data_IF_727984330524
#
_entry.id   IF_727984330524
#
_cell.length_a   1.000
_cell.length_b   1.000
_cell.length_c   1.000
_cell.angle_alpha   90.00
_cell.angle_beta   90.00
_cell.angle_gamma   90.00
#
_symmetry.space_group_name_H-M   'P 1'
#
loop_
_entity.id
_entity.type
_entity.pdbx_description
1 polymer ?
#
# COMPACT_ATOMS: atom_id res chain seq x y z
N UNK A 1 6.41 -53.21 9.08
CA UNK A 1 7.59 -52.93 8.57
C UNK A 1 7.98 -51.68 7.82
N UNK A 2 7.87 -50.73 8.73
CA UNK A 2 8.43 -49.55 9.28
C UNK A 2 9.34 -49.30 8.17
N UNK A 3 9.55 -47.75 8.03
CA UNK A 3 9.59 -46.77 9.07
C UNK A 3 8.61 -45.92 8.73
N UNK A 4 7.92 -45.03 9.35
CA UNK A 4 7.88 -43.82 9.64
C UNK A 4 9.02 -43.16 10.36
N UNK A 5 9.29 -41.39 9.92
CA UNK A 5 10.05 -40.16 10.63
C UNK A 5 10.62 -39.54 10.15
N UNK A 6 10.39 -37.85 10.04
CA UNK A 6 10.95 -37.23 9.17
C UNK A 6 10.60 -35.90 8.54
N UNK A 7 8.89 -36.65 8.22
CA UNK A 7 8.16 -35.42 8.25
C UNK A 7 8.31 -33.93 8.94
N UNK A 8 9.54 -33.37 9.20
CA UNK A 8 9.25 -32.08 10.08
C UNK A 8 10.18 -30.91 9.81
N UNK A 9 10.28 -30.74 8.44
CA UNK A 9 10.40 -29.30 7.86
C UNK A 9 9.89 -28.87 7.03
N UNK A 10 8.53 -29.24 6.34
CA UNK A 10 7.83 -28.66 5.46
C UNK A 10 6.33 -28.40 5.45
N UNK A 11 6.22 -27.28 6.86
CA UNK A 11 4.96 -27.01 7.00
C UNK A 11 5.22 -25.45 7.19
N UNK A 12 6.53 -24.86 7.05
CA UNK A 12 6.35 -23.04 7.15
C UNK A 12 5.61 -22.77 6.05
N UNK A 13 4.41 -22.42 6.73
CA UNK A 13 3.34 -21.55 5.28
C UNK A 13 4.21 -20.18 4.89
N UNK A 14 4.07 -20.02 3.40
CA UNK A 14 4.25 -18.67 3.27
C UNK A 14 3.70 -17.97 3.90
N UNK A 15 4.35 -17.33 4.91
CA UNK A 15 3.18 -16.12 5.67
C UNK A 15 3.43 -15.25 4.51
N UNK A 16 2.18 -15.47 3.71
CA UNK A 16 0.74 -14.52 4.23
C UNK A 16 1.01 -13.38 5.41
N UNK A 17 1.23 -11.85 5.34
CA UNK A 17 1.11 -11.70 6.84
C UNK A 17 -0.66 -11.72 7.19
N UNK A 18 -0.78 -12.89 7.45
CA UNK A 18 -1.71 -13.10 7.99
C UNK A 18 -1.73 -13.43 9.43
N UNK A 19 -0.16 -13.14 10.22
CA UNK A 19 0.00 -13.39 11.59
C UNK A 19 0.87 -11.94 11.70
N UNK A 20 -0.02 -11.22 10.90
CA UNK A 20 0.17 -9.57 12.01
C UNK A 20 -1.00 -10.25 12.71
N UNK A 21 -0.62 -10.06 14.33
CA UNK A 21 -0.94 -9.93 15.11
C UNK A 21 -2.89 -9.06 15.00
N UNK A 22 -4.10 -9.16 15.14
CA UNK A 22 -5.26 -8.18 14.66
C UNK A 22 -4.55 -6.77 15.65
N UNK A 23 -4.27 -6.16 14.79
CA UNK A 23 -3.71 -4.56 15.38
C UNK A 23 -4.62 -3.70 14.74
N UNK A 24 -5.53 -4.23 14.27
CA UNK A 24 -7.14 -3.92 13.84
C UNK A 24 -7.65 -2.91 15.14
N UNK A 25 -7.83 -3.78 16.57
CA UNK A 25 -8.41 -3.16 17.53
C UNK A 25 -7.27 -1.96 17.91
N UNK A 26 -6.09 -2.50 17.91
CA UNK A 26 -4.73 -1.54 18.70
C UNK A 26 -4.82 -0.20 18.21
N UNK A 27 -5.17 -0.41 16.37
CA UNK A 27 -4.75 0.81 15.35
C UNK A 27 -6.11 1.31 15.46
N UNK A 28 -7.52 1.18 15.88
CA UNK A 28 -8.68 1.64 16.44
C UNK A 28 -8.72 2.64 17.33
N UNK A 29 -7.88 1.56 18.53
CA UNK A 29 -7.61 2.72 19.72
C UNK A 29 -6.99 3.69 19.86
N UNK A 30 -5.67 3.46 19.24
CA UNK A 30 -4.79 4.21 18.95
C UNK A 30 -5.43 5.73 18.16
N UNK A 31 -6.18 5.38 16.92
CA UNK A 31 -6.84 6.39 16.02
C UNK A 31 -7.82 6.91 17.07
N UNK A 32 -8.80 6.24 17.82
CA UNK A 32 -9.72 7.28 18.97
C UNK A 32 -8.81 7.82 19.67
N UNK A 33 -7.69 7.62 20.35
CA UNK A 33 -7.04 8.33 21.18
C UNK A 33 -6.38 9.89 20.46
N UNK A 34 -6.21 9.59 19.11
CA UNK A 34 -5.63 10.57 18.15
C UNK A 34 -6.91 11.38 18.09
N UNK A 35 -8.01 11.38 18.35
CA UNK A 35 -9.17 11.96 17.63
C UNK A 35 -9.67 12.59 19.14
N UNK A 36 -9.60 11.46 19.93
CA UNK A 36 -9.77 12.60 21.60
C UNK A 36 -8.74 13.69 21.40
N UNK A 37 -7.58 13.62 21.54
CA UNK A 37 -6.49 14.42 21.45
C UNK A 37 -6.68 15.45 20.40
N UNK A 38 -7.38 15.43 19.47
CA UNK A 38 -7.55 16.71 18.65
C UNK A 38 -8.63 17.35 19.42
N UNK A 39 -9.71 16.72 19.66
CA UNK A 39 -10.57 17.40 20.30
C UNK A 39 -10.38 18.09 21.57
N UNK A 40 -9.74 17.37 22.44
CA UNK A 40 -8.94 18.15 23.66
C UNK A 40 -8.26 19.65 22.76
N UNK A 41 -7.60 19.20 21.95
CA UNK A 41 -6.73 20.58 21.63
C UNK A 41 -7.37 21.61 20.69
N UNK A 42 -8.58 21.12 20.50
CA UNK A 42 -9.45 21.90 19.53
C UNK A 42 -9.97 22.65 20.44
N UNK A 43 -10.71 22.15 21.30
CA UNK A 43 -11.58 23.19 23.03
C UNK A 43 -10.65 23.67 23.88
N UNK A 44 -9.10 23.49 23.95
CA UNK A 44 -8.01 24.43 24.61
C UNK A 44 -7.94 25.48 23.59
N UNK A 45 -7.81 25.15 22.26
CA UNK A 45 -7.91 26.36 21.26
C UNK A 45 -9.41 27.57 21.17
N UNK A 46 -10.32 26.73 21.08
CA UNK A 46 -11.36 27.09 21.65
C UNK A 46 -11.57 28.12 22.30
N UNK A 47 -11.27 27.60 23.84
CA UNK A 47 -11.15 28.31 25.22
C UNK A 47 -9.88 29.46 25.07
N UNK A 48 -9.19 29.55 24.27
CA UNK A 48 -8.23 30.46 24.17
C UNK A 48 -8.66 31.53 23.06
N UNK A 49 -9.29 30.93 22.29
CA UNK A 49 -9.64 32.37 21.14
C UNK A 49 -10.95 33.00 21.83
N UNK A 50 -11.69 32.44 22.25
CA UNK A 50 -12.55 33.00 23.65
C UNK A 50 -11.85 34.35 24.16
N UNK A 51 -10.27 34.77 24.44
CA UNK A 51 -9.48 35.68 24.88
C UNK A 51 -8.90 36.63 24.10
N UNK A 52 -9.11 36.58 22.76
CA UNK A 52 -8.86 37.45 21.25
C UNK A 52 -9.82 38.20 21.17
N UNK A 53 -10.09 38.92 22.16
CA UNK A 53 -11.35 40.33 21.10
C UNK A 53 -11.07 40.50 19.48
N UNK A 54 -12.16 40.66 19.22
CA UNK A 54 -12.55 40.92 17.58
C UNK A 54 -11.58 42.74 17.48
N UNK A 55 -10.81 42.57 16.69
CA UNK A 55 -11.03 43.92 15.90
C UNK A 55 -9.85 43.72 14.79
N UNK A 56 -10.89 43.18 13.54
CA UNK A 56 -9.94 43.44 12.04
C UNK A 56 -10.99 44.23 11.31
N UNK A 57 -11.21 45.22 10.78
CA UNK A 57 -12.13 45.49 10.21
C UNK A 57 -11.96 45.11 9.05
N UNK A 58 -13.23 44.94 8.22
CA UNK A 58 -13.33 44.36 6.50
C UNK A 58 -11.56 44.59 5.88
N UNK A 59 -11.37 43.67 5.46
CA UNK A 59 -10.49 43.54 3.99
C UNK A 59 -10.92 42.84 3.04
N UNK A 60 -11.76 43.77 1.88
CA UNK A 60 -12.19 43.23 0.84
C UNK A 60 -12.82 41.96 0.14
N UNK A 61 -13.74 41.77 0.03
CA UNK A 61 -14.26 40.69 -0.83
C UNK A 61 -14.39 41.00 -2.10
N UNK A 62 -13.15 40.27 -3.05
CA UNK A 62 -13.12 40.80 -4.33
C UNK A 62 -13.92 38.94 -4.98
N UNK A 63 -15.11 39.83 -5.39
CA UNK A 63 -16.18 38.81 -6.34
C UNK A 63 -15.32 38.20 -7.61
N UNK A 64 -14.92 37.01 -7.53
CA UNK A 64 -14.26 36.27 -9.27
C UNK A 64 -15.54 36.03 -9.58
N UNK A 65 -16.06 36.46 -10.37
CA UNK A 65 -17.08 36.25 -11.47
C UNK A 65 -16.09 35.10 -12.44
N UNK A 66 -17.22 33.73 -12.29
CA UNK A 66 -17.17 33.37 -13.23
C UNK A 66 -16.01 32.49 -14.57
N UNK A 67 -15.34 31.14 -14.22
CA UNK A 67 -14.84 30.47 -14.84
C UNK A 67 -15.73 29.60 -15.05
N UNK A 68 -15.74 28.21 -16.03
CA UNK A 68 -16.51 27.09 -15.60
C UNK A 68 -15.38 26.36 -15.09
N UNK A 69 -15.35 25.85 -14.35
CA UNK A 69 -14.88 24.47 -13.45
C UNK A 69 -14.47 23.60 -14.30
N UNK A 70 -13.93 23.51 -15.02
CA UNK A 70 -13.93 21.94 -15.57
C UNK A 70 -12.87 20.76 -14.69
N UNK A 71 -14.31 20.73 -13.42
CA UNK A 71 -13.94 19.53 -12.81
C UNK A 71 -13.64 18.05 -13.49
N UNK A 72 -12.69 17.94 -14.34
CA UNK A 72 -12.22 16.79 -14.21
C UNK A 72 -11.76 16.44 -12.99
N UNK A 73 -12.24 15.72 -11.43
CA UNK A 73 -11.62 15.08 -10.93
C UNK A 73 -11.89 13.72 -11.40
N UNK A 74 -10.54 13.71 -12.79
CA UNK A 74 -9.95 12.01 -12.77
C UNK A 74 -9.40 11.55 -11.67
N UNK A 75 -10.17 10.79 -11.20
CA UNK A 75 -9.42 9.98 -10.30
C UNK A 75 -8.33 9.05 -10.73
N UNK A 76 -7.16 9.88 -11.13
CA UNK A 76 -6.01 9.26 -11.51
C UNK A 76 -5.17 8.85 -10.34
N UNK A 77 -6.19 7.59 -9.93
CA UNK A 77 -5.49 6.75 -9.05
C UNK A 77 -3.97 6.44 -9.61
N UNK A 78 -3.35 7.18 -10.00
CA UNK A 78 -2.18 6.75 -9.84
C UNK A 78 -1.62 5.69 -8.39
N UNK A 79 -1.92 4.27 -8.99
CA UNK A 79 -1.96 3.39 -8.08
C UNK A 79 -0.20 3.17 -7.88
N UNK A 80 0.37 4.21 -7.48
CA UNK A 80 2.03 4.86 -7.21
C UNK A 80 2.05 3.88 -6.08
N UNK A 81 3.28 2.21 -5.72
CA UNK A 81 3.01 2.00 -5.36
C UNK A 81 3.50 2.72 -4.08
N UNK A 82 3.25 2.40 -2.95
CA UNK A 82 3.53 3.41 -1.72
C UNK A 82 4.93 3.25 -0.97
N UNK A 83 5.63 4.03 -0.25
CA UNK A 83 6.68 3.35 0.23
C UNK A 83 7.06 2.03 0.74
N UNK A 84 7.29 0.87 0.83
CA UNK A 84 8.04 -0.24 1.34
C UNK A 84 8.72 0.17 2.22
N UNK A 85 8.64 -0.26 3.82
CA UNK A 85 9.62 0.16 4.82
C UNK A 85 10.49 -1.08 5.05
N UNK A 86 10.60 -2.25 3.52
CA UNK A 86 11.26 -3.07 3.65
C UNK A 86 12.63 -2.94 2.68
N UNK A 87 12.29 -2.11 1.90
CA UNK A 87 12.59 -0.95 1.08
C UNK A 87 12.92 0.41 0.80
N UNK A 88 13.99 1.18 2.28
CA UNK A 88 14.23 2.23 2.39
C UNK A 88 14.89 3.10 1.55
N UNK A 89 15.76 1.89 0.80
CA UNK A 89 16.81 2.86 -0.47
C UNK A 89 16.38 3.31 -1.18
N UNK A 90 16.86 3.90 -2.01
CA UNK A 90 16.83 4.84 -3.28
C UNK A 90 16.79 3.55 -4.30
N UNK A 91 17.45 2.37 -4.21
CA UNK A 91 17.94 1.63 -5.00
C UNK A 91 16.09 0.51 -5.18
N UNK A 92 15.46 0.80 -5.67
CA UNK A 92 14.00 0.10 -5.55
C UNK A 92 14.05 -1.10 -6.84
N UNK A 93 15.53 -1.79 -7.20
CA UNK A 93 15.41 -2.58 -8.03
C UNK A 93 14.92 -4.09 -7.17
N UNK A 94 15.20 -4.65 -6.14
CA UNK A 94 14.88 -5.46 -5.29
C UNK A 94 13.18 -5.41 -5.00
N UNK A 95 12.76 -4.67 -4.71
CA UNK A 95 11.55 -4.13 -4.75
C UNK A 95 10.25 -4.12 -6.20
N UNK A 96 11.01 -3.64 -6.83
CA UNK A 96 10.34 -3.75 -8.33
C UNK A 96 10.35 -5.55 -8.45
N UNK A 97 11.58 -6.27 -8.23
CA UNK A 97 11.83 -7.39 -8.28
C UNK A 97 10.51 -9.08 -7.40
N UNK A 98 10.74 -8.22 -6.43
CA UNK A 98 9.49 -8.89 -5.46
C UNK A 98 8.05 -8.76 -5.48
N UNK A 99 7.58 -7.53 -6.36
CA UNK A 99 6.32 -7.59 -6.55
C UNK A 99 6.04 -8.52 -7.65
N UNK A 100 6.63 -8.35 -8.55
CA UNK A 100 7.10 -9.55 -9.55
C UNK A 100 6.63 -10.66 -9.66
N UNK A 101 7.72 -11.21 -8.57
CA UNK A 101 7.40 -12.65 -8.08
C UNK A 101 6.11 -13.00 -7.48
N UNK A 102 5.91 -12.24 -6.24
CA UNK A 102 4.90 -12.16 -5.61
C UNK A 102 3.40 -12.13 -6.06
N UNK A 103 3.29 -11.57 -7.48
CA UNK A 103 2.36 -11.66 -8.63
C UNK A 103 2.05 -12.88 -9.04
N UNK A 104 3.31 -13.64 -9.79
CA UNK A 104 2.89 -14.70 -10.05
C UNK A 104 3.02 -15.94 -9.03
N UNK A 105 3.37 -16.19 -8.12
CA UNK A 105 3.20 -16.86 -7.11
C UNK A 105 1.69 -16.37 -6.40
N UNK A 106 1.63 -15.84 -6.38
CA UNK A 106 -0.28 -15.30 -6.29
C UNK A 106 -1.34 -16.03 -7.19
N UNK A 107 -1.09 -15.87 -8.46
CA UNK A 107 -2.13 -16.22 -9.40
C UNK A 107 -1.63 -18.33 -9.25
N UNK A 108 -0.34 -18.47 -9.81
CA UNK A 108 -0.52 -20.24 -9.68
C UNK A 108 -1.33 -20.27 -8.06
N UNK A 109 -1.60 -19.36 -7.19
CA UNK A 109 -1.76 -20.26 -5.98
C UNK A 109 -3.19 -20.59 -5.55
N UNK A 110 -3.85 -19.33 -5.78
CA UNK A 110 -4.75 -18.97 -5.74
C UNK A 110 -5.69 -18.64 -6.89
N UNK A 111 -5.42 -18.61 -8.00
CA UNK A 111 -6.25 -18.07 -9.70
C UNK A 111 -6.43 -16.86 -9.47
N UNK A 112 -6.92 -16.08 -10.35
CA UNK A 112 -6.73 -14.94 -11.13
C UNK A 112 -7.87 -14.11 -10.63
N UNK A 113 -8.71 -14.76 -10.22
CA UNK A 113 -9.64 -14.09 -9.32
C UNK A 113 -9.79 -13.20 -7.96
N UNK A 114 -8.04 -13.54 -6.95
CA UNK A 114 -7.82 -13.27 -6.11
C UNK A 114 -7.72 -11.50 -6.17
N UNK A 115 -8.78 -10.90 -5.41
CA UNK A 115 -8.13 -9.07 -5.58
C UNK A 115 -6.68 -9.09 -5.18
N UNK A 116 -6.26 -9.48 -3.54
CA UNK A 116 -5.03 -8.93 -3.36
C UNK A 116 -3.61 -9.01 -4.41
N UNK A 117 -4.11 -9.76 -5.50
CA UNK A 117 -3.01 -10.16 -6.33
C UNK A 117 -3.20 -8.86 -7.16
N UNK A 118 -4.12 -7.79 -7.51
CA UNK A 118 -4.06 -7.16 -8.63
C UNK A 118 -3.32 -5.73 -7.56
N UNK A 119 -3.12 -6.24 -6.69
CA UNK A 119 -2.59 -5.11 -5.85
C UNK A 119 -0.79 -5.53 -6.27
N UNK A 120 -0.48 -6.71 -6.00
CA UNK A 120 0.99 -6.49 -6.70
C UNK A 120 1.05 -6.50 -8.01
N UNK A 121 0.19 -6.41 -8.98
CA UNK A 121 0.15 -6.30 -10.38
C UNK A 121 0.56 -4.78 -10.57
N UNK A 122 -0.66 -4.08 -10.17
CA UNK A 122 0.01 -2.41 -10.10
C UNK A 122 1.26 -2.26 -9.45
N UNK A 123 1.81 -2.44 -8.59
CA UNK A 123 2.71 -2.33 -8.13
C UNK A 123 4.00 -2.84 -8.85
N UNK A 124 3.97 -3.79 -9.26
CA UNK A 124 5.36 -4.04 -10.18
C UNK A 124 4.92 -3.40 -11.65
N UNK A 125 4.21 -2.86 -11.98
CA UNK A 125 3.96 -2.32 -13.08
C UNK A 125 4.15 -0.52 -12.96
N UNK A 126 4.16 -0.04 -11.78
CA UNK A 126 4.57 1.33 -12.00
C UNK A 126 5.70 1.66 -11.15
N UNK A 127 6.58 0.43 -10.18
CA UNK A 127 7.94 0.16 -10.09
C UNK A 127 8.54 -0.20 -10.90
N UNK A 128 8.36 -0.99 -12.26
CA UNK A 128 9.51 -1.78 -13.02
C UNK A 128 9.46 -1.22 -14.43
N UNK A 129 11.12 -0.40 -15.01
CA UNK A 129 10.81 -0.48 -16.12
C UNK A 129 10.37 -1.01 -16.78
N UNK A 130 9.89 -0.95 -18.28
CA UNK A 130 9.07 -1.93 -19.36
C UNK A 130 9.66 -3.08 -19.35
N UNK A 131 10.92 -3.17 -20.07
CA UNK A 131 12.06 -4.24 -20.48
C UNK A 131 12.42 -4.79 -19.69
N UNK A 132 12.40 -4.83 -18.19
CA UNK A 132 12.73 -5.89 -17.46
C UNK A 132 11.40 -6.98 -17.50
N UNK A 133 10.08 -6.32 -16.81
CA UNK A 133 8.99 -7.45 -16.91
C UNK A 133 8.93 -7.94 -18.06
N UNK A 134 9.57 -7.84 -19.23
CA UNK A 134 8.94 -8.12 -20.96
C UNK A 134 10.18 -9.33 -20.65
N UNK A 135 11.13 -8.94 -20.56
CA UNK A 135 12.50 -10.25 -20.45
C UNK A 135 12.24 -10.77 -19.21
N UNK A 136 11.71 -11.10 -18.47
CA UNK A 136 11.17 -12.15 -17.30
C UNK A 136 10.20 -12.75 -17.44
N UNK A 137 8.97 -12.62 -18.70
CA UNK A 137 7.72 -12.89 -18.73
C UNK A 137 8.27 -14.07 -20.20
N UNK A 138 9.43 -13.62 -21.27
CA UNK A 138 10.43 -14.28 -22.34
C UNK A 138 10.70 -15.52 -21.29
N UNK A 139 11.61 -15.21 -20.13
CA UNK A 139 12.14 -16.31 -19.74
C UNK A 139 11.41 -17.38 -18.82
N UNK A 140 10.32 -17.14 -18.45
CA UNK A 140 9.01 -17.98 -17.87
C UNK A 140 8.47 -18.33 -18.82
N UNK A 141 8.24 -18.10 -20.26
CA UNK A 141 7.81 -18.56 -21.30
C UNK A 141 8.62 -19.99 -22.01
N UNK A 142 10.27 -19.20 -21.83
CA UNK A 142 11.11 -20.39 -22.25
C UNK A 142 11.09 -21.42 -20.72
N UNK A 143 10.68 -21.31 -19.86
CA UNK A 143 11.18 -22.16 -19.00
C UNK A 143 12.08 -21.94 -17.85
N UNK A 144 13.49 -20.87 -18.23
CA UNK A 144 14.28 -20.58 -17.82
C UNK A 144 14.27 -19.06 -16.77
N UNK A 145 13.51 -19.37 -15.67
CA UNK A 145 13.37 -18.67 -14.72
C UNK A 145 14.41 -19.06 -13.31
N UNK A 146 14.97 -18.11 -12.69
CA UNK A 146 15.90 -18.39 -11.63
C UNK A 146 15.00 -18.86 -10.36
N UNK A 147 13.66 -18.59 -10.53
CA UNK A 147 13.18 -18.69 -9.05
C UNK A 147 12.08 -19.26 -9.39
N UNK A 148 11.63 -20.39 -8.56
CA UNK A 148 10.58 -21.60 -8.59
C UNK A 148 9.36 -20.95 -8.19
N UNK A 149 8.88 -20.77 -9.02
CA UNK A 149 6.82 -20.13 -8.75
C UNK A 149 6.18 -21.10 -8.07
N UNK A 150 6.33 -22.57 -8.63
CA UNK A 150 5.25 -23.36 -8.11
C UNK A 150 5.79 -23.81 -6.48
N UNK A 151 4.64 -23.39 -5.53
CA UNK A 151 4.33 -23.66 -3.90
C UNK A 151 4.10 -24.91 -3.68
#
# INVERSE_FOLDING_TARGET
MSDEEGQELVTKPFKFVTDRPDTTPLIRERRNDQLEQLDQLQRRRLRAARGFGNSFPGFFSRNVAGGPAVGYVANFECFCAGTDARFPNVNQTKHCWQNYVDYHKCIIAKGEDFAPCRQFWLAYRSLCPSGWYQRWDEQREAGNFPVKLDA
#
